data_IF_510755374178
#
_entry.id   IF_510755374178
#
_cell.length_a   1.000
_cell.length_b   1.000
_cell.length_c   1.000
_cell.angle_alpha   90.00
_cell.angle_beta   90.00
_cell.angle_gamma   90.00
#
_symmetry.space_group_name_H-M   'P 1'
#
loop_
_entity.id
_entity.type
_entity.pdbx_description
1 polymer ?
#
# COMPACT_ATOMS: atom_id res chain seq x y z
N UNK A 1 -15.71 2.39 10.16
CA UNK A 1 -15.52 1.53 8.94
C UNK A 1 -15.37 2.45 8.00
N UNK A 2 -14.77 3.51 8.20
CA UNK A 2 -14.71 5.29 7.09
C UNK A 2 -13.49 5.49 7.02
N UNK A 3 -12.17 5.00 7.54
CA UNK A 3 -11.31 6.13 7.75
C UNK A 3 -10.38 5.80 6.90
N UNK A 4 -10.10 4.58 6.43
CA UNK A 4 -9.24 4.24 5.22
C UNK A 4 -9.65 5.29 3.36
N UNK A 5 -10.96 5.13 3.50
CA UNK A 5 -11.23 5.55 1.78
C UNK A 5 -11.69 7.26 2.20
N UNK A 6 -11.41 7.81 3.31
CA UNK A 6 -11.47 9.33 3.69
C UNK A 6 -10.03 9.66 3.22
N UNK A 7 -9.28 8.50 4.01
CA UNK A 7 -8.01 8.98 4.00
C UNK A 7 -7.28 8.80 2.20
N UNK A 8 -8.27 8.05 1.84
CA UNK A 8 -7.57 7.74 -0.37
C UNK A 8 -7.95 8.80 -0.53
N UNK A 9 -9.37 9.61 -0.02
CA UNK A 9 -9.96 10.27 -0.99
C UNK A 9 -8.68 11.81 -0.52
N UNK A 10 -8.23 12.02 1.15
CA UNK A 10 -7.69 13.19 1.01
C UNK A 10 -6.47 13.16 0.08
N UNK A 11 -5.90 11.81 0.36
CA UNK A 11 -4.52 11.72 -0.49
C UNK A 11 -4.73 12.06 -2.05
N UNK A 12 -5.80 11.70 -3.19
CA UNK A 12 -5.86 12.21 -4.01
C UNK A 12 -5.93 13.40 -4.35
N UNK A 13 -6.68 14.76 -2.92
CA UNK A 13 -6.63 16.03 -3.34
C UNK A 13 -5.33 16.29 -3.06
N UNK A 14 -4.14 15.64 -2.86
CA UNK A 14 -2.72 16.35 -2.29
C UNK A 14 -2.13 16.46 -0.69
N UNK A 15 -2.92 16.34 -0.23
CA UNK A 15 -3.13 16.01 1.36
C UNK A 15 -2.33 15.11 1.91
N UNK A 16 -0.62 15.21 1.93
CA UNK A 16 0.34 14.51 2.40
C UNK A 16 0.21 14.19 3.81
N UNK A 17 -0.19 14.94 4.77
CA UNK A 17 -0.93 14.32 5.93
C UNK A 17 -1.41 12.89 6.06
N UNK A 18 -2.81 13.02 4.95
CA UNK A 18 -3.68 11.92 4.57
C UNK A 18 -2.74 10.62 4.29
N UNK A 19 -1.69 10.48 3.60
CA UNK A 19 -0.86 9.65 3.17
C UNK A 19 -0.22 8.93 4.68
N UNK A 20 0.74 10.16 5.75
CA UNK A 20 1.31 9.68 6.76
C UNK A 20 0.01 8.86 7.70
N UNK A 21 -1.16 9.39 8.02
CA UNK A 21 -2.34 8.51 8.46
C UNK A 21 -2.83 7.12 7.86
N UNK A 22 -2.19 7.11 6.81
CA UNK A 22 -2.59 5.53 5.55
C UNK A 22 -2.06 4.70 6.41
N UNK A 23 -0.69 5.06 6.76
CA UNK A 23 0.36 3.76 6.50
C UNK A 23 0.15 2.72 7.77
N UNK A 24 -0.02 3.56 8.86
CA UNK A 24 -0.29 2.48 10.22
C UNK A 24 -1.64 2.12 10.03
N UNK A 25 -2.67 1.96 8.98
CA UNK A 25 -3.90 1.38 9.22
C UNK A 25 -3.68 0.48 8.12
N UNK A 26 -2.92 0.70 7.09
CA UNK A 26 -2.78 -0.54 5.90
C UNK A 26 -1.40 -1.48 6.38
N UNK A 27 -0.29 -0.72 7.00
CA UNK A 27 0.74 -1.52 6.93
C UNK A 27 0.56 -3.20 7.33
N UNK A 28 -0.48 -3.92 8.33
CA UNK A 28 -0.26 -4.83 8.77
C UNK A 28 -1.06 -5.57 7.60
N UNK A 29 -1.93 -5.11 6.66
CA UNK A 29 -2.57 -5.69 5.71
C UNK A 29 -1.29 -5.52 4.71
N UNK A 30 -0.46 -5.14 4.46
CA UNK A 30 0.12 -5.05 3.22
C UNK A 30 1.53 -5.97 3.55
N UNK A 31 2.04 -6.12 5.14
CA UNK A 31 2.82 -7.20 5.70
C UNK A 31 2.36 -8.52 5.36
N UNK A 32 1.02 -8.53 5.50
CA UNK A 32 0.02 -9.84 5.43
C UNK A 32 0.30 -10.25 3.94
N UNK A 33 0.27 -9.52 2.97
CA UNK A 33 0.24 -9.46 1.47
C UNK A 33 1.82 -9.91 1.40
N UNK A 34 2.33 -9.42 1.59
CA UNK A 34 3.82 -9.48 1.28
C UNK A 34 4.61 -11.10 1.87
N UNK A 35 4.09 -11.14 3.19
CA UNK A 35 4.53 -12.79 3.82
C UNK A 35 4.11 -13.53 2.51
N UNK A 36 2.81 -13.37 2.41
CA UNK A 36 2.31 -14.47 1.73
C UNK A 36 2.60 -14.15 0.10
N UNK A 37 2.95 -13.20 -0.63
CA UNK A 37 3.57 -13.80 -2.36
C UNK A 37 4.98 -14.07 -1.31
N UNK A 38 6.47 -13.75 -0.61
CA UNK A 38 6.85 -14.29 -0.52
C UNK A 38 7.28 -15.49 0.38
N UNK A 39 6.17 -16.18 0.48
CA UNK A 39 6.11 -17.63 0.84
C UNK A 39 5.58 -18.55 -0.66
N UNK A 40 5.66 -17.95 -1.50
CA UNK A 40 5.64 -18.54 -2.53
C UNK A 40 7.17 -18.33 -3.69
N UNK A 41 7.95 -17.32 -3.30
CA UNK A 41 9.03 -17.19 -3.77
C UNK A 41 10.11 -18.49 -3.09
N UNK A 42 11.17 -18.59 -4.20
CA UNK A 42 12.15 -19.54 -3.94
C UNK A 42 12.62 -19.24 -2.93
N UNK A 43 13.27 -20.41 -1.85
CA UNK A 43 14.05 -20.34 -0.56
C UNK A 43 15.77 -19.79 -0.94
N UNK A 44 16.16 -18.23 -0.36
CA UNK A 44 16.95 -17.76 -0.51
C UNK A 44 16.68 -16.86 -1.03
N UNK A 45 15.77 -15.91 -0.98
CA UNK A 45 15.57 -14.75 -1.25
C UNK A 45 16.18 -13.98 0.00
N UNK A 46 16.63 -12.94 0.05
CA UNK A 46 17.19 -11.75 1.34
C UNK A 46 16.14 -10.68 1.26
N UNK A 47 15.41 -10.44 0.26
CA UNK A 47 13.73 -9.05 0.34
C UNK A 47 13.43 -9.69 1.83
N UNK A 48 12.85 -8.69 2.37
CA UNK A 48 12.17 -8.76 3.23
C UNK A 48 10.87 -7.74 3.13
N UNK A 49 9.56 -8.68 3.42
CA UNK A 49 8.53 -8.45 3.58
C UNK A 49 8.28 -6.98 3.49
N UNK A 50 9.16 -6.48 4.79
CA UNK A 50 9.18 -4.96 4.93
C UNK A 50 9.50 -4.16 3.90
N UNK A 51 10.20 -4.61 3.08
CA UNK A 51 10.75 -3.51 2.70
C UNK A 51 9.72 -3.88 0.87
N UNK A 52 9.42 -4.72 0.79
CA UNK A 52 7.75 -4.44 -0.25
C UNK A 52 6.93 -4.15 -0.28
N UNK A 53 6.61 -3.99 1.30
CA UNK A 53 5.71 -2.60 1.86
C UNK A 53 6.07 -1.45 1.90
N UNK A 54 7.75 -1.15 1.66
CA UNK A 54 7.63 0.64 2.03
C UNK A 54 7.74 0.55 0.37
N UNK A 55 8.56 -0.61 -0.69
CA UNK A 55 8.40 -0.18 -2.19
C UNK A 55 6.88 0.24 -2.80
N UNK A 56 5.85 -0.35 -2.55
CA UNK A 56 4.37 -0.44 -2.79
C UNK A 56 4.17 1.03 -2.18
N UNK A 57 4.42 1.22 -0.79
CA UNK A 57 3.92 2.33 -0.34
C UNK A 57 4.71 3.94 -1.23
N UNK A 58 5.57 3.96 -1.45
CA UNK A 58 6.27 4.87 -2.02
C UNK A 58 5.61 5.09 -4.22
N UNK A 59 5.54 3.79 -4.35
CA UNK A 59 4.74 3.64 -5.62
C UNK A 59 3.39 4.44 -5.82
N UNK A 60 2.21 4.32 -4.37
CA UNK A 60 0.92 4.03 -4.18
C UNK A 60 0.95 5.72 -3.81
N UNK A 61 2.11 6.64 -3.23
CA UNK A 61 1.86 7.55 -3.01
C UNK A 61 2.21 9.06 -4.35
N UNK A 62 2.90 8.12 -4.90
CA UNK A 62 3.53 8.89 -6.00
C UNK A 62 2.48 9.84 -6.63
N UNK A 63 2.83 10.98 -6.18
CA UNK A 63 1.49 11.89 -7.28
C UNK A 63 1.38 12.11 -8.62
N UNK A 64 2.75 11.76 -9.32
CA UNK A 64 2.98 12.01 -10.65
C UNK A 64 1.94 10.62 -11.34
N UNK A 65 1.70 9.33 -10.44
CA UNK A 65 0.69 8.29 -10.56
C UNK A 65 -0.10 8.25 -10.13
N UNK A 66 -0.87 9.40 -9.67
CA UNK A 66 -2.37 9.48 -8.67
C UNK A 66 -3.42 8.59 -9.51
N UNK A 67 -2.98 7.18 -9.06
CA UNK A 67 -4.68 6.53 -8.94
C UNK A 67 -5.60 7.04 -8.54
N UNK A 68 -6.91 6.93 -8.95
CA UNK A 68 -7.88 7.17 -8.19
C UNK A 68 -8.67 5.93 -8.00
N UNK A 69 -9.02 6.20 -6.27
CA UNK A 69 -8.86 5.35 -5.38
C UNK A 69 -10.80 5.27 -5.19
N UNK A 70 -11.28 4.66 -5.78
CA UNK A 70 -12.60 4.52 -5.64
C UNK A 70 -13.05 3.85 -4.17
N UNK A 71 -12.12 2.74 -3.69
CA UNK A 71 -12.37 2.06 -2.54
C UNK A 71 -10.89 1.01 -1.83
N UNK A 72 -11.01 0.73 -0.93
CA UNK A 72 -10.51 0.54 0.24
C UNK A 72 -9.83 -1.23 -0.90
N UNK A 73 -11.13 -1.81 -1.43
CA UNK A 73 -10.49 -2.88 -2.14
C UNK A 73 -9.59 -2.91 -3.52
N UNK A 74 -9.67 -1.51 -4.04
CA UNK A 74 -9.10 -0.83 -5.47
C UNK A 74 -7.69 -0.58 -4.81
N UNK A 75 -7.36 -0.10 -3.84
CA UNK A 75 -6.51 0.33 -3.06
C UNK A 75 -5.24 -0.91 -2.89
N UNK A 76 -5.83 -1.56 -1.96
CA UNK A 76 -5.19 -3.26 -1.92
C UNK A 76 -5.02 -4.21 -3.42
N UNK A 77 -5.58 -4.10 -4.13
CA UNK A 77 -5.00 -4.44 -5.57
C UNK A 77 -4.30 -4.17 -6.07
N UNK A 78 -3.97 -2.65 -5.53
CA UNK A 78 -3.00 -1.84 -6.74
C UNK A 78 -1.98 -2.35 -5.76
N UNK A 79 -1.90 -2.26 -4.55
CA UNK A 79 -0.87 -2.39 -3.58
C UNK A 79 0.07 -4.00 -3.47
N UNK A 80 -1.03 -4.65 -3.87
CA UNK A 80 -0.34 -6.21 -4.28
C UNK A 80 0.11 -6.37 -5.60
N UNK A 81 -0.40 -5.32 -6.32
CA UNK A 81 0.34 -5.74 -7.99
C UNK A 81 1.92 -4.70 -7.96
N UNK A 82 1.87 -3.54 -7.01
CA UNK A 82 3.18 -3.00 -6.89
C UNK A 82 4.12 -3.36 -6.56
N UNK A 83 3.95 -4.40 -5.49
CA UNK A 83 5.04 -5.53 -4.97
C UNK A 83 5.57 -6.39 -5.90
#
# INVERSE_FOLDING_TARGET
MTDVTRILSAIEQGDAQAAEQLLPLVYEELRKLAAQKMAQEKPGQTLQATALVHEAYIRLVDEEKAQHWDSRGHFFVAAAEAM
#
